data_IF_607424034551
#
_entry.id   IF_607424034551
#
_cell.length_a   1.000
_cell.length_b   1.000
_cell.length_c   1.000
_cell.angle_alpha   90.00
_cell.angle_beta   90.00
_cell.angle_gamma   90.00
#
_symmetry.space_group_name_H-M   'P 1'
#
loop_
_entity.id
_entity.type
_entity.pdbx_description
1 polymer ?
#
# COMPACT_ATOMS: atom_id res chain seq x y z
N UNK A 1 -1.91 -21.10 14.48
CA UNK A 1 -0.93 -19.73 14.43
C UNK A 1 -1.24 -18.65 13.02
N UNK A 2 -1.40 -19.41 11.99
CA UNK A 2 -1.44 -18.59 10.45
C UNK A 2 -2.92 -18.36 10.32
N UNK A 3 -4.02 -18.31 11.04
CA UNK A 3 -5.22 -18.45 10.85
C UNK A 3 -5.83 -16.75 11.57
N UNK A 4 -5.07 -16.55 12.50
CA UNK A 4 -5.28 -14.76 13.04
C UNK A 4 -5.06 -13.86 12.29
N UNK A 5 -4.07 -13.70 11.11
CA UNK A 5 -3.56 -12.40 10.84
C UNK A 5 -4.34 -12.25 9.21
N UNK A 6 -4.85 -12.62 8.86
CA UNK A 6 -5.91 -12.29 7.65
C UNK A 6 -7.20 -13.32 7.74
N UNK A 7 -8.51 -12.49 8.06
CA UNK A 7 -9.89 -13.50 7.97
C UNK A 7 -10.43 -13.52 6.63
N UNK A 8 -9.17 -14.01 5.74
CA UNK A 8 -9.99 -14.22 4.32
C UNK A 8 -10.83 -15.32 4.08
N UNK A 9 -12.43 -15.27 3.79
CA UNK A 9 -13.00 -16.18 3.38
C UNK A 9 -14.02 -16.39 2.28
N UNK A 10 -13.58 -17.58 1.30
CA UNK A 10 -13.46 -17.99 0.15
C UNK A 10 -15.55 -18.38 0.47
N UNK A 11 -15.68 -17.81 -0.95
CA UNK A 11 -17.87 -17.94 -0.84
C UNK A 11 -17.58 -18.68 -2.23
N UNK A 12 -18.24 -19.78 -2.80
CA UNK A 12 -18.92 -20.01 -4.08
C UNK A 12 -19.92 -19.04 -4.19
N UNK A 13 -19.97 -18.17 -5.34
CA UNK A 13 -20.92 -17.65 -5.95
C UNK A 13 -22.17 -17.69 -6.15
N UNK A 14 -22.34 -18.83 -6.01
CA UNK A 14 -23.67 -19.48 -6.20
C UNK A 14 -25.02 -19.55 -4.42
N UNK A 15 -23.79 -19.16 -3.66
CA UNK A 15 -24.14 -19.23 -2.10
C UNK A 15 -24.02 -17.95 -1.20
N UNK A 16 -23.83 -16.82 -2.25
CA UNK A 16 -23.28 -15.67 -1.68
C UNK A 16 -25.28 -14.74 -1.51
N UNK A 17 -25.67 -14.39 -0.37
CA UNK A 17 -26.94 -13.42 -0.28
C UNK A 17 -27.33 -13.19 0.93
N UNK A 18 -28.08 -12.01 0.77
CA UNK A 18 -27.72 -10.72 1.72
C UNK A 18 -27.91 -11.34 2.95
N UNK A 19 -27.99 -12.43 3.89
CA UNK A 19 -28.35 -12.59 4.88
C UNK A 19 -26.50 -13.33 5.77
N UNK A 20 -26.01 -14.13 4.32
CA UNK A 20 -24.65 -14.35 5.00
C UNK A 20 -23.58 -13.24 5.13
N UNK A 21 -23.68 -12.21 3.94
CA UNK A 21 -22.94 -11.12 3.90
C UNK A 21 -23.07 -9.56 5.05
N UNK A 22 -24.49 -9.65 5.48
CA UNK A 22 -24.59 -9.28 6.79
C UNK A 22 -23.75 -9.66 7.65
N UNK A 23 -23.91 -11.13 8.18
CA UNK A 23 -23.31 -11.64 9.72
C UNK A 23 -22.05 -11.54 9.11
N UNK A 24 -21.57 -11.52 7.99
CA UNK A 24 -20.09 -10.51 7.72
C UNK A 24 -19.47 -9.19 7.93
N UNK A 25 -20.23 -8.06 7.74
CA UNK A 25 -20.04 -6.95 7.75
C UNK A 25 -20.95 -6.07 8.91
N UNK A 26 -21.75 -6.88 9.63
CA UNK A 26 -22.59 -6.11 11.11
C UNK A 26 -23.40 -4.99 10.44
N UNK A 27 -23.54 -4.03 10.78
CA UNK A 27 -24.59 -2.95 10.32
C UNK A 27 -23.58 -1.99 9.40
N UNK A 28 -22.47 -2.05 9.38
CA UNK A 28 -21.32 -1.55 7.88
C UNK A 28 -22.03 -1.56 6.81
N UNK A 29 -22.07 -3.02 6.83
CA UNK A 29 -22.53 -3.09 5.15
C UNK A 29 -21.39 -3.21 4.23
N UNK A 30 -22.02 -3.32 2.47
CA UNK A 30 -20.72 -3.49 1.93
C UNK A 30 -20.23 -2.35 1.50
N UNK A 31 -19.26 -1.43 1.69
CA UNK A 31 -18.69 -0.95 0.92
C UNK A 31 -18.48 -0.56 -0.63
N UNK A 32 -17.54 -1.52 -0.79
CA UNK A 32 -16.76 -1.82 -2.23
C UNK A 32 -16.95 -2.93 -2.57
N UNK A 33 -17.37 -3.70 -3.28
CA UNK A 33 -17.25 -4.97 -4.06
C UNK A 33 -16.15 -5.10 -5.61
N UNK A 34 -15.05 -5.61 -5.09
CA UNK A 34 -14.11 -5.54 -6.64
C UNK A 34 -14.57 -6.74 -7.44
N UNK A 35 -14.59 -6.99 -8.82
CA UNK A 35 -15.19 -7.95 -9.58
C UNK A 35 -14.54 -8.17 -10.52
N UNK A 36 -13.21 -9.39 -10.32
CA UNK A 36 -12.13 -9.55 -10.92
C UNK A 36 -12.93 -11.12 -11.39
N UNK A 37 -13.18 -10.74 -13.12
CA UNK A 37 -13.32 -11.75 -14.13
C UNK A 37 -12.31 -12.39 -15.10
N UNK A 38 -12.10 -13.48 -15.74
CA UNK A 38 -10.96 -13.59 -16.42
C UNK A 38 -11.48 -12.50 -17.73
N UNK A 39 -12.90 -12.36 -18.41
CA UNK A 39 -13.21 -11.45 -19.34
C UNK A 39 -14.55 -10.62 -19.20
N UNK A 40 -15.00 -9.59 -19.91
CA UNK A 40 -16.16 -9.79 -19.38
C UNK A 40 -17.11 -10.20 -19.40
N UNK A 41 -16.99 -11.28 -20.03
CA UNK A 41 -18.65 -12.02 -20.13
C UNK A 41 -18.64 -12.22 -18.73
N UNK A 42 -17.79 -13.45 -18.01
CA UNK A 42 -17.76 -13.70 -16.75
C UNK A 42 -17.86 -12.62 -15.90
N UNK A 43 -17.11 -11.26 -15.91
CA UNK A 43 -16.77 -10.06 -15.18
C UNK A 43 -18.84 -9.83 -14.99
N UNK A 44 -19.64 -9.90 -15.55
CA UNK A 44 -20.81 -9.85 -16.00
C UNK A 44 -21.79 -10.31 -15.39
N UNK A 45 -21.71 -11.52 -15.91
CA UNK A 45 -22.32 -12.61 -14.92
C UNK A 45 -22.25 -12.50 -13.50
N UNK A 46 -20.67 -12.23 -12.50
CA UNK A 46 -20.54 -12.07 -11.41
C UNK A 46 -21.06 -10.81 -10.91
N UNK A 47 -21.20 -9.34 -11.79
CA UNK A 47 -22.31 -8.48 -11.66
C UNK A 47 -23.63 -8.95 -11.15
N UNK A 48 -23.76 -9.39 -12.07
CA UNK A 48 -25.65 -9.69 -12.09
C UNK A 48 -25.56 -10.34 -10.62
N UNK A 49 -24.87 -11.66 -10.49
CA UNK A 49 -25.39 -12.58 -9.20
C UNK A 49 -24.67 -11.53 -7.89
N UNK A 50 -24.37 -10.32 -7.80
CA UNK A 50 -23.64 -9.44 -6.61
C UNK A 50 -24.96 -8.67 -6.50
N UNK A 51 -25.37 -8.19 -7.91
CA UNK A 51 -26.13 -6.84 -7.89
C UNK A 51 -27.14 -6.85 -6.66
N UNK A 52 -27.72 -7.88 -5.87
CA UNK A 52 -28.52 -7.99 -5.05
C UNK A 52 -27.79 -7.08 -3.74
N UNK A 53 -26.59 -7.30 -3.69
CA UNK A 53 -25.88 -6.34 -2.77
C UNK A 53 -25.39 -5.54 -3.02
N UNK A 54 -25.57 -4.81 -4.40
CA UNK A 54 -24.94 -3.47 -5.02
C UNK A 54 -26.53 -2.30 -4.03
N UNK A 55 -26.24 -1.55 -3.16
CA UNK A 55 -26.76 -0.55 -2.73
C UNK A 55 -26.49 1.07 -3.21
N UNK A 56 -26.98 1.73 -3.13
CA UNK A 56 -26.64 3.04 -3.69
C UNK A 56 -25.16 3.40 -3.32
N UNK A 57 -24.58 3.36 -2.12
CA UNK A 57 -23.45 3.40 -1.33
C UNK A 57 -22.35 2.80 -1.81
N UNK A 58 -22.53 1.59 -2.07
CA UNK A 58 -21.59 0.48 -2.23
C UNK A 58 -21.10 0.95 -4.04
N UNK A 59 -19.70 0.96 -4.05
CA UNK A 59 -19.25 1.39 -5.06
C UNK A 59 -18.56 -0.47 -5.88
N UNK A 60 -18.54 0.07 -6.79
CA UNK A 60 -18.13 -1.78 -7.52
C UNK A 60 -17.16 -1.03 -8.38
N UNK A 61 -16.17 -1.74 -8.06
CA UNK A 61 -14.48 -1.55 -9.01
C UNK A 61 -14.74 -3.18 -10.21
N UNK A 62 -14.92 -3.09 -11.64
CA UNK A 62 -14.83 -3.86 -12.47
C UNK A 62 -13.18 -4.02 -12.76
N UNK A 63 -12.30 -5.00 -12.33
CA UNK A 63 -10.74 -4.84 -12.64
C UNK A 63 -10.50 -6.23 -14.37
N UNK A 64 -10.90 -5.11 -14.92
CA UNK A 64 -10.20 -5.77 -16.36
C UNK A 64 -9.02 -6.01 -16.54
N UNK A 65 -8.67 -7.01 -16.84
CA UNK A 65 -7.45 -7.68 -17.74
C UNK A 65 -6.86 -6.71 -18.87
N UNK A 66 -7.73 -6.40 -20.17
CA UNK A 66 -7.75 -5.95 -21.40
C UNK A 66 -7.91 -4.78 -21.15
N UNK A 67 -7.28 -3.76 -21.53
CA UNK A 67 -7.31 -1.75 -22.10
C UNK A 67 -8.82 -1.66 -23.23
N UNK A 68 -9.58 -3.04 -23.39
CA UNK A 68 -10.03 -2.70 -24.65
C UNK A 68 -11.90 -3.71 -23.48
N UNK A 69 -12.18 -3.49 -22.91
CA UNK A 69 -13.15 -3.89 -22.13
C UNK A 69 -14.94 -3.06 -22.55
N UNK A 70 -15.46 -4.30 -23.57
CA UNK A 70 -16.73 -3.26 -23.57
C UNK A 70 -17.22 -3.09 -22.21
N UNK A 71 -17.15 -3.66 -21.26
CA UNK A 71 -18.05 -3.65 -19.90
C UNK A 71 -17.70 -2.13 -19.48
N UNK A 72 -15.99 -1.38 -19.98
CA UNK A 72 -16.02 -0.16 -19.58
C UNK A 72 -17.41 1.13 -20.25
N UNK A 73 -17.96 0.79 -20.83
CA UNK A 73 -18.96 1.74 -21.29
C UNK A 73 -20.11 1.39 -20.83
N UNK A 74 -20.29 0.60 -19.32
CA UNK A 74 -20.78 0.68 -18.57
C UNK A 74 -21.04 2.22 -17.18
N UNK A 75 -20.96 3.35 -17.44
CA UNK A 75 -20.68 4.60 -16.91
C UNK A 75 -22.00 4.71 -15.65
N UNK A 76 -21.74 4.50 -14.51
CA UNK A 76 -22.65 4.96 -13.41
C UNK A 76 -21.81 5.62 -12.52
N UNK A 77 -22.15 6.55 -11.40
CA UNK A 77 -21.21 7.18 -10.78
C UNK A 77 -21.14 5.79 -9.60
N UNK A 78 -21.64 4.82 -9.26
CA UNK A 78 -21.13 4.30 -8.29
C UNK A 78 -20.12 3.18 -8.88
N UNK A 79 -19.85 3.10 -10.22
CA UNK A 79 -18.93 2.02 -10.90
C UNK A 79 -18.03 2.84 -11.25
N UNK A 80 -16.55 2.25 -11.09
CA UNK A 80 -15.54 2.31 -11.32
C UNK A 80 -14.79 1.12 -12.14
N UNK A 81 -13.80 1.50 -13.64
CA UNK A 81 -13.15 0.23 -14.51
C UNK A 81 -11.55 0.70 -13.74
N UNK A 82 -11.58 -0.84 -13.62
CA UNK A 82 -9.87 -0.11 -12.83
C UNK A 82 -8.96 -1.71 -14.23
N UNK A 83 -8.21 -1.04 -15.10
CA UNK A 83 -7.46 -1.81 -15.80
C UNK A 83 -5.82 -2.50 -15.75
N UNK A 84 -5.96 -3.67 -15.18
CA UNK A 84 -4.93 -4.26 -14.36
C UNK A 84 -3.45 -4.04 -15.49
N UNK A 85 -3.62 -4.16 -16.78
CA UNK A 85 -2.51 -4.23 -17.55
C UNK A 85 -1.96 -2.92 -17.55
N UNK A 86 -2.90 -1.72 -17.94
CA UNK A 86 -2.41 0.01 -17.94
C UNK A 86 -1.96 0.01 -16.70
N UNK A 87 -2.40 -0.20 -15.73
CA UNK A 87 -2.17 -0.28 -14.13
C UNK A 87 -0.76 -0.77 -13.56
N UNK A 88 -1.00 -2.03 -13.85
CA UNK A 88 0.26 -2.85 -13.41
C UNK A 88 1.90 -2.98 -14.35
N UNK A 89 1.13 -2.70 -15.93
CA UNK A 89 2.40 -3.23 -16.87
C UNK A 89 3.05 -2.07 -17.41
N UNK A 90 3.02 -1.10 -16.69
CA UNK A 90 3.39 0.31 -17.53
C UNK A 90 5.01 0.09 -17.70
N UNK A 91 5.44 0.87 -18.85
CA UNK A 91 6.68 0.73 -20.00
C UNK A 91 7.85 1.16 -18.53
N UNK A 92 7.70 2.42 -17.79
CA UNK A 92 8.37 2.89 -17.01
C UNK A 92 8.28 1.86 -15.90
N UNK A 93 7.41 1.51 -15.52
CA UNK A 93 7.61 0.25 -14.40
C UNK A 93 8.73 -0.61 -14.72
N UNK A 94 8.35 -1.29 -16.02
CA UNK A 94 9.29 -2.52 -16.55
C UNK A 94 10.58 -1.76 -16.73
N UNK A 95 10.62 -0.55 -17.45
CA UNK A 95 11.87 -0.01 -18.35
C UNK A 95 12.84 0.96 -17.53
N UNK A 96 11.69 1.95 -16.93
CA UNK A 96 12.92 3.05 -16.37
C UNK A 96 13.13 2.78 -14.52
N UNK A 97 12.31 1.45 -13.71
CA UNK A 97 13.13 0.70 -12.45
C UNK A 97 12.41 1.67 -11.54
N UNK A 98 11.28 3.07 -11.65
CA UNK A 98 11.23 3.86 -10.77
C UNK A 98 11.21 3.38 -9.36
N UNK A 99 10.53 1.93 -9.10
CA UNK A 99 10.40 1.36 -7.63
C UNK A 99 11.55 0.88 -7.42
N UNK A 100 12.50 0.52 -8.00
CA UNK A 100 13.58 0.43 -7.45
C UNK A 100 14.38 1.34 -7.15
N UNK A 101 14.66 2.42 -8.11
CA UNK A 101 14.84 4.04 -7.24
C UNK A 101 14.27 4.19 -5.99
N UNK A 102 12.78 4.74 -6.26
CA UNK A 102 12.30 4.85 -4.62
C UNK A 102 12.83 4.20 -3.41
N UNK A 103 12.94 2.28 -3.69
CA UNK A 103 13.43 1.39 -2.74
C UNK A 103 14.72 1.60 -2.39
N UNK A 104 15.71 2.29 -3.19
CA UNK A 104 16.97 2.95 -3.16
C UNK A 104 17.08 4.25 -1.56
N UNK A 105 16.33 4.78 -2.23
CA UNK A 105 15.82 6.30 -1.62
C UNK A 105 14.92 5.89 -0.09
N UNK A 106 14.32 5.34 0.09
CA UNK A 106 14.03 4.38 1.56
C UNK A 106 14.86 3.96 2.71
N UNK A 107 15.81 3.68 1.16
CA UNK A 107 17.21 2.59 2.50
C UNK A 107 18.18 3.97 2.75
N UNK A 108 18.45 4.96 1.88
CA UNK A 108 19.15 5.92 1.78
C UNK A 108 18.65 7.21 2.91
N UNK A 109 17.28 7.03 3.19
CA UNK A 109 16.90 8.11 3.73
C UNK A 109 16.62 7.07 5.80
N UNK A 110 16.91 5.85 5.54
CA UNK A 110 16.98 4.97 7.22
C UNK A 110 18.60 5.80 7.14
N UNK A 111 19.71 5.72 6.31
CA UNK A 111 20.97 5.88 6.17
C UNK A 111 21.04 7.66 6.85
N UNK A 112 20.62 8.35 6.64
CA UNK A 112 20.56 9.80 6.77
C UNK A 112 19.90 10.36 7.76
N UNK A 113 19.31 9.73 8.71
CA UNK A 113 18.49 9.90 9.63
C UNK A 113 19.09 9.96 10.60
N UNK A 114 20.16 8.88 10.71
CA UNK A 114 21.98 9.12 11.97
C UNK A 114 22.62 10.22 11.40
N UNK A 115 22.25 11.04 10.80
CA UNK A 115 23.41 12.15 10.72
C UNK A 115 22.52 13.59 10.75
N UNK A 116 21.59 13.67 9.90
CA UNK A 116 21.14 15.50 10.05
C UNK A 116 19.83 15.66 10.19
N UNK A 117 19.40 16.65 11.22
CA UNK A 117 17.88 17.16 11.20
C UNK A 117 17.57 18.52 9.84
N UNK A 118 16.64 18.02 9.26
CA UNK A 118 15.79 19.04 7.80
C UNK A 118 15.15 18.38 6.98
N UNK A 119 14.06 18.42 6.77
CA UNK A 119 13.87 17.79 5.62
C UNK A 119 14.79 18.28 4.17
N UNK A 120 14.81 19.66 3.69
CA UNK A 120 15.24 20.10 2.92
C UNK A 120 17.05 19.96 2.72
N UNK A 121 17.76 19.35 3.79
CA UNK A 121 18.99 19.24 3.82
C UNK A 121 19.29 17.34 3.77
N UNK A 122 18.23 16.96 3.99
CA UNK A 122 17.85 15.36 3.81
C UNK A 122 17.51 15.21 2.26
N UNK A 123 16.44 16.08 1.39
CA UNK A 123 16.51 15.92 -0.11
C UNK A 123 17.89 16.14 -0.78
N UNK A 124 18.92 17.39 -0.42
CA UNK A 124 20.31 17.45 -0.73
C UNK A 124 20.98 15.85 -0.33
N UNK A 125 20.99 15.77 0.38
CA UNK A 125 21.47 14.63 0.60
C UNK A 125 21.17 13.21 0.18
N UNK A 126 19.98 13.31 -0.09
CA UNK A 126 19.46 11.98 -1.06
C UNK A 126 19.75 12.19 -2.28
N UNK A 127 19.19 12.98 -2.55
CA UNK A 127 20.51 13.55 -4.14
C UNK A 127 21.44 13.06 -4.78
N UNK A 128 22.24 13.07 -3.62
CA UNK A 128 24.26 13.23 -3.53
C UNK A 128 24.49 11.50 -3.49
N UNK A 129 23.31 10.63 -2.41
CA UNK A 129 23.77 9.77 -2.26
C UNK A 129 24.08 8.38 -3.49
N UNK A 130 24.93 7.79 -3.65
CA UNK A 130 24.91 6.49 -4.56
C UNK A 130 24.42 5.52 -3.97
N UNK A 131 24.62 4.34 -5.29
CA UNK A 131 24.14 3.11 -5.16
C UNK A 131 24.98 2.09 -4.00
N UNK A 132 26.08 2.22 -4.22
CA UNK A 132 27.39 1.72 -3.51
C UNK A 132 26.56 0.63 -2.06
N UNK A 133 25.75 1.39 -1.79
CA UNK A 133 25.49 0.77 -0.05
C UNK A 133 24.22 -0.53 -0.36
N UNK A 134 23.68 0.22 -1.42
CA UNK A 134 22.47 -0.72 -1.67
C UNK A 134 22.96 -1.89 -2.09
N UNK A 135 24.11 -2.33 -3.18
CA UNK A 135 24.38 -3.03 -3.88
C UNK A 135 24.75 -3.95 -2.68
N UNK A 136 25.43 -4.21 -1.67
CA UNK A 136 25.79 -4.88 -0.50
C UNK A 136 24.81 -5.15 0.25
N UNK A 137 23.20 -4.84 -0.07
CA UNK A 137 22.15 -5.08 0.79
C UNK A 137 21.81 -6.82 0.36
N UNK A 138 21.52 -7.61 1.33
CA UNK A 138 20.87 -9.04 0.95
C UNK A 138 19.29 -8.64 -0.03
N UNK A 139 18.86 -9.82 -0.72
CA UNK A 139 17.90 -9.52 -1.53
C UNK A 139 16.72 -9.22 -0.31
N UNK A 140 16.49 -10.54 0.84
CA UNK A 140 15.55 -9.77 1.80
C UNK A 140 15.26 -8.50 2.25
N UNK A 141 16.75 -7.48 2.58
CA UNK A 141 16.09 -6.22 2.38
C UNK A 141 16.13 -5.34 1.67
N UNK A 142 16.79 -5.63 0.41
CA UNK A 142 16.05 -5.14 -0.68
C UNK A 142 14.48 -5.14 -1.26
N UNK A 143 14.03 -6.34 -1.09
CA UNK A 143 12.63 -6.39 -1.19
C UNK A 143 12.14 -5.95 0.08
N UNK A 144 12.48 -5.55 1.55
CA UNK A 144 11.36 -4.80 2.51
C UNK A 144 11.29 -3.49 2.00
N UNK A 145 12.22 -2.81 0.98
CA UNK A 145 12.40 -1.46 0.79
C UNK A 145 11.28 -1.04 -0.82
N UNK A 146 11.26 -2.56 -1.42
CA UNK A 146 10.38 -2.60 -2.07
C UNK A 146 8.94 -2.46 -1.94
N UNK A 147 8.98 -3.35 -1.00
CA UNK A 147 7.61 -3.52 -0.84
C UNK A 147 7.18 -2.58 0.09
N UNK A 148 8.26 -1.20 1.12
CA UNK A 148 7.10 -0.14 1.14
C UNK A 148 7.26 0.76 0.40
N UNK A 149 7.86 0.90 -0.77
CA UNK A 149 7.40 1.98 -1.87
C UNK A 149 6.60 1.66 -2.88
N UNK A 150 6.21 -0.15 -2.76
CA UNK A 150 4.74 -0.31 -3.31
C UNK A 150 3.51 -0.09 -2.41
N UNK A 151 3.52 0.27 -1.42
CA UNK A 151 2.86 0.27 -0.58
C UNK A 151 2.58 2.18 -0.38
N UNK A 152 3.54 3.01 -0.99
CA UNK A 152 3.26 4.23 -0.94
C UNK A 152 2.29 4.65 -1.39
N UNK A 153 1.12 4.60 -2.19
CA UNK A 153 0.31 4.35 -3.50
C UNK A 153 -1.25 4.35 -2.63
N UNK A 154 -0.90 3.21 -2.02
CA UNK A 154 -2.33 2.97 -0.96
C UNK A 154 -2.29 4.21 -0.32
N UNK A 155 -1.10 4.53 0.69
CA UNK A 155 -1.08 5.05 1.63
C UNK A 155 -1.82 6.56 1.09
N UNK A 156 -0.95 6.98 0.16
CA UNK A 156 -1.63 8.49 -0.70
C UNK A 156 -3.22 8.28 -0.70
N UNK A 157 -3.83 7.16 -1.20
CA UNK A 157 -5.26 7.07 -1.92
C UNK A 157 -6.05 7.10 -0.37
N UNK A 158 -5.39 6.38 0.64
CA UNK A 158 -6.40 6.35 1.86
C UNK A 158 -6.22 7.69 2.48
N UNK A 159 -5.53 8.18 2.51
CA UNK A 159 -5.39 9.66 2.72
C UNK A 159 -5.96 10.99 1.90
N UNK A 160 -6.86 10.23 0.79
CA UNK A 160 -6.69 11.30 -0.54
C UNK A 160 -5.90 12.46 -1.16
N UNK A 161 -4.63 11.49 -1.51
CA UNK A 161 -4.44 12.09 -2.06
C UNK A 161 -3.59 11.05 -3.40
N UNK A 162 -2.31 11.78 -4.59
CA UNK A 162 -2.08 11.30 -5.31
C UNK A 162 -0.13 11.48 -5.56
N UNK A 163 0.58 10.62 -6.38
CA UNK A 163 1.77 11.23 -7.26
C UNK A 163 1.55 11.52 -8.40
N UNK A 164 2.41 12.99 -8.98
CA UNK A 164 2.35 13.26 -10.08
C UNK A 164 3.71 13.40 -10.39
N UNK A 165 4.55 13.55 -11.67
CA UNK A 165 5.26 14.07 -12.18
C UNK A 165 5.69 15.37 -11.56
N UNK A 166 6.96 16.06 -11.18
CA UNK A 166 7.19 17.68 -11.28
C UNK A 166 8.75 17.79 -11.55
N UNK A 167 8.76 18.69 -11.47
CA UNK A 167 10.12 19.16 -12.13
C UNK A 167 10.66 20.22 -11.17
N UNK A 168 9.72 20.22 -10.24
CA UNK A 168 10.50 21.70 -9.02
C UNK A 168 10.47 20.68 -7.83
N UNK A 169 11.53 21.29 -6.72
CA UNK A 169 12.18 20.83 -5.85
C UNK A 169 11.03 20.86 -4.45
N UNK A 170 9.93 21.14 -5.03
CA UNK A 170 9.05 21.60 -3.48
C UNK A 170 7.92 20.32 -3.02
N UNK A 171 8.90 19.86 -1.59
CA UNK A 171 7.86 18.99 -0.80
C UNK A 171 6.71 19.81 -0.27
N UNK A 172 5.97 18.77 -0.04
CA UNK A 172 4.86 18.99 0.67
C UNK A 172 5.16 19.16 1.99
N UNK A 173 5.17 20.28 3.14
CA UNK A 173 5.62 20.60 4.12
C UNK A 173 4.57 19.39 5.18
N UNK A 174 4.09 18.65 4.91
CA UNK A 174 3.58 17.58 5.72
C UNK A 174 2.19 16.76 5.43
N UNK A 175 2.38 15.44 5.45
CA UNK A 175 2.08 14.57 5.00
C UNK A 175 1.91 13.28 5.92
N UNK A 176 0.54 12.92 6.28
CA UNK A 176 -0.75 13.71 6.15
C UNK A 176 -0.76 14.55 7.09
N UNK A 177 -1.98 16.13 6.97
CA UNK A 177 -1.34 16.99 8.05
C UNK A 177 -2.57 16.58 8.84
N UNK A 178 -3.06 15.60 8.90
CA UNK A 178 -4.01 15.33 10.47
C UNK A 178 -3.80 14.44 11.08
N UNK A 179 -3.17 14.47 12.42
CA UNK A 179 -2.40 13.57 13.22
C UNK A 179 -3.75 12.19 13.65
N UNK A 180 -4.75 12.06 13.49
CA UNK A 180 -5.55 10.55 13.25
C UNK A 180 -5.59 9.98 11.60
N UNK A 181 -5.08 10.54 10.65
CA UNK A 181 -4.81 10.03 9.50
C UNK A 181 -3.32 9.42 9.52
N UNK A 182 -2.45 10.42 10.67
CA UNK A 182 -1.28 9.59 10.79
C UNK A 182 -0.97 8.38 11.37
N UNK A 183 -1.89 8.46 12.25
CA UNK A 183 -2.07 7.11 13.29
C UNK A 183 -2.26 5.59 12.25
N UNK A 184 -3.65 6.30 11.97
CA UNK A 184 -3.85 5.07 10.54
C UNK A 184 -2.92 4.24 9.75
N UNK A 185 -2.31 5.28 8.53
CA UNK A 185 -1.06 5.42 7.99
C UNK A 185 -0.18 4.63 9.02
N UNK A 186 0.20 5.01 9.93
CA UNK A 186 1.80 4.25 10.56
C UNK A 186 1.36 2.74 10.71
N UNK A 187 -0.37 2.58 11.34
CA UNK A 187 -0.82 1.15 11.70
C UNK A 187 -0.61 0.51 10.66
N UNK A 188 -0.93 0.89 9.17
CA UNK A 188 -1.00 0.50 7.82
C UNK A 188 0.39 0.01 7.42
N UNK A 189 1.14 1.10 7.85
CA UNK A 189 3.01 0.44 7.85
C UNK A 189 3.15 -0.83 8.89
N UNK A 190 3.04 -0.68 10.46
CA UNK A 190 3.49 -1.56 10.77
C UNK A 190 3.02 -2.98 10.26
N UNK A 191 1.46 -3.15 9.81
CA UNK A 191 0.63 -4.62 8.95
C UNK A 191 1.36 -4.50 8.40
N UNK A 192 1.58 -3.86 7.46
CA UNK A 192 2.82 -4.09 5.88
C UNK A 192 4.21 -4.93 6.96
N UNK A 193 4.70 -4.17 7.68
CA UNK A 193 5.80 -4.91 8.29
C UNK A 193 5.80 -5.94 8.87
N UNK A 194 4.68 -6.31 9.23
CA UNK A 194 4.42 -7.44 9.64
C UNK A 194 3.82 -8.66 9.08
N UNK A 195 3.33 -8.27 8.23
CA UNK A 195 3.00 -9.04 6.69
C UNK A 195 4.26 -9.91 6.22
N UNK A 196 4.85 -8.89 5.88
CA UNK A 196 6.59 -9.17 5.53
C UNK A 196 7.05 -9.91 5.98
N UNK A 197 7.31 -9.95 7.68
CA UNK A 197 8.00 -10.64 8.75
C UNK A 197 7.50 -11.74 8.61
N UNK A 198 6.08 -12.34 8.85
CA UNK A 198 5.71 -13.69 9.01
C UNK A 198 5.43 -14.44 7.68
N UNK A 199 5.74 -13.93 6.80
CA UNK A 199 5.86 -14.36 5.06
C UNK A 199 7.28 -14.99 5.04
N UNK A 200 8.29 -14.28 5.82
CA UNK A 200 9.47 -14.56 5.61
C UNK A 200 10.52 -15.40 6.68
N UNK A 201 9.04 -15.93 7.59
CA UNK A 201 9.21 -17.33 8.59
C UNK A 201 9.52 -16.34 9.90
N UNK A 202 9.59 -15.09 10.25
CA UNK A 202 9.92 -14.52 11.46
C UNK A 202 8.47 -15.06 12.32
N UNK A 203 8.65 -14.88 13.53
CA UNK A 203 7.75 -15.05 14.76
C UNK A 203 7.63 -14.29 15.82
N UNK A 204 6.53 -14.05 16.24
CA UNK A 204 6.22 -13.39 17.95
C UNK A 204 7.44 -13.90 18.78
N UNK A 205 8.02 -13.23 19.86
CA UNK A 205 8.40 -13.84 20.93
C UNK A 205 9.40 -12.58 21.96
N UNK A 206 8.78 -12.58 23.33
CA UNK A 206 9.51 -11.56 24.12
C UNK A 206 10.65 -11.00 23.92
N UNK A 207 11.70 -12.10 23.37
CA UNK A 207 12.70 -12.07 23.56
C UNK A 207 13.04 -11.93 21.71
N UNK A 208 13.81 -10.90 21.16
CA UNK A 208 14.37 -10.78 19.73
C UNK A 208 15.61 -11.88 19.47
N UNK A 209 15.79 -12.63 18.81
CA UNK A 209 16.43 -13.77 17.95
C UNK A 209 16.58 -13.56 16.92
N UNK A 210 17.89 -13.11 15.82
CA UNK A 210 18.05 -13.36 14.93
C UNK A 210 17.68 -14.88 14.01
N UNK A 211 18.41 -15.12 14.86
CA UNK A 211 19.10 -16.68 14.15
C UNK A 211 17.80 -17.76 14.02
N UNK A 212 17.31 -17.47 15.16
CA UNK A 212 16.08 -18.54 15.77
C UNK A 212 14.31 -17.72 14.35
N UNK A 213 14.83 -16.34 13.93
CA UNK A 213 13.94 -15.20 13.34
C UNK A 213 12.75 -15.10 14.39
N UNK A 214 12.87 -14.57 15.59
CA UNK A 214 12.22 -14.03 16.45
C UNK A 214 12.22 -12.66 16.97
N UNK A 215 11.43 -12.31 16.64
CA UNK A 215 11.11 -10.63 17.44
C UNK A 215 9.74 -9.71 18.24
N UNK A 216 9.98 -9.27 18.85
CA UNK A 216 9.52 -8.93 19.96
C UNK A 216 8.18 -7.47 19.55
N UNK A 217 8.83 -7.08 18.40
CA UNK A 217 7.40 -6.17 17.98
C UNK A 217 6.22 -6.95 16.41
N UNK A 218 6.35 -8.19 16.41
CA UNK A 218 5.86 -8.45 16.20
C UNK A 218 3.88 -8.58 16.15
N UNK A 219 3.67 -7.89 16.97
CA UNK A 219 2.09 -7.82 17.59
C UNK A 219 1.46 -6.26 17.40
N UNK A 220 0.47 -6.62 17.33
CA UNK A 220 -0.63 -5.46 17.06
C UNK A 220 -0.37 -3.63 17.29
N UNK A 221 -0.38 -3.04 16.13
CA UNK A 221 0.49 -1.56 16.36
C UNK A 221 -0.17 -0.74 17.97
N UNK A 222 -1.51 -1.04 17.94
CA UNK A 222 -2.14 -0.85 19.47
C UNK A 222 -1.17 -0.82 20.47
N UNK A 223 -0.61 -2.30 20.20
CA UNK A 223 0.12 -2.88 21.45
C UNK A 223 1.79 -2.30 21.84
N UNK A 224 2.16 -1.40 20.56
CA UNK A 224 3.71 -1.22 20.43
C UNK A 224 4.18 0.39 21.62
N UNK A 225 4.97 0.23 21.84
CA UNK A 225 5.45 1.11 23.13
C UNK A 225 6.04 2.08 21.85
N UNK A 226 5.15 3.62 21.87
CA UNK A 226 5.06 5.16 21.77
C UNK A 226 6.44 5.19 20.87
N UNK A 227 7.71 5.26 21.27
CA UNK A 227 8.98 5.31 21.11
C UNK A 227 9.13 4.45 19.54
N UNK A 228 8.39 3.08 19.59
CA UNK A 228 8.66 2.30 18.35
C UNK A 228 7.83 2.48 17.41
N UNK A 229 6.57 3.14 17.47
CA UNK A 229 5.45 3.48 16.90
C UNK A 229 5.86 4.96 16.57
N UNK A 230 7.11 5.51 16.60
CA UNK A 230 7.61 6.16 15.77
C UNK A 230 7.94 6.22 14.45
N UNK A 231 8.83 4.85 14.46
CA UNK A 231 9.21 4.38 13.26
C UNK A 231 8.37 4.49 11.92
N UNK A 232 7.13 3.74 12.52
CA UNK A 232 6.11 3.74 11.59
C UNK A 232 5.32 5.48 10.67
N UNK A 233 5.35 6.07 11.57
CA UNK A 233 4.61 7.54 11.70
C UNK A 233 6.13 8.34 10.82
N UNK A 234 7.48 8.24 11.06
CA UNK A 234 8.51 8.80 9.65
C UNK A 234 8.51 8.15 9.01
N UNK A 235 8.32 6.94 8.78
CA UNK A 235 7.80 5.97 7.50
C UNK A 235 7.04 6.95 6.67
N UNK A 236 5.68 7.24 7.54
CA UNK A 236 4.78 7.54 6.47
C UNK A 236 4.85 9.46 6.11
N UNK A 237 5.81 10.08 7.14
CA UNK A 237 5.94 11.24 7.03
C UNK A 237 7.12 11.49 6.03
N UNK A 238 8.14 10.49 5.70
CA UNK A 238 8.98 10.55 4.75
C UNK A 238 8.37 10.49 3.37
N UNK A 239 7.47 9.88 2.85
CA UNK A 239 6.41 9.78 1.69
C UNK A 239 6.90 10.76 0.17
N UNK A 240 6.63 12.22 1.23
CA UNK A 240 6.72 13.64 -0.14
C UNK A 240 8.29 13.18 -0.66
N UNK A 241 9.38 13.21 0.56
CA UNK A 241 10.50 13.42 0.55
C UNK A 241 10.99 12.84 -0.55
N UNK A 242 10.69 11.16 -0.22
CA UNK A 242 10.86 9.98 -1.23
C UNK A 242 10.82 10.45 -2.79
N UNK A 243 9.40 10.60 -2.52
CA UNK A 243 8.63 10.89 -4.41
C UNK A 243 9.03 12.05 -4.78
N UNK A 244 9.90 13.53 -3.65
CA UNK A 244 9.92 14.02 -4.68
C UNK A 244 11.93 13.72 -5.12
N UNK A 245 12.32 13.05 -4.64
CA UNK A 245 13.78 12.40 -4.89
C UNK A 245 13.89 11.93 -5.85
N UNK A 246 12.82 11.22 -6.55
CA UNK A 246 12.50 10.69 -7.76
C UNK A 246 11.82 11.74 -8.44
N UNK A 247 11.49 12.71 -8.93
CA UNK A 247 10.75 13.83 -9.74
C UNK A 247 9.46 13.42 -9.53
N UNK A 248 8.46 13.50 -8.33
CA UNK A 248 7.58 13.01 -8.02
C UNK A 248 6.71 14.20 -6.87
N UNK A 249 6.01 14.79 -7.23
CA UNK A 249 5.08 15.46 -6.02
C UNK A 249 3.63 14.77 -5.68
N UNK A 250 3.51 15.29 -4.38
CA UNK A 250 2.11 14.84 -3.81
C UNK A 250 1.01 15.81 -3.67
N UNK A 251 0.05 15.29 -4.56
CA UNK A 251 -1.39 16.70 -4.48
C UNK A 251 -2.26 15.69 -4.32
N UNK A 252 -3.83 16.47 -4.04
CA UNK A 252 -4.92 16.10 -3.48
C UNK A 252 -5.47 15.09 -4.54
N UNK A 253 -6.28 14.12 -4.65
CA UNK A 253 -6.92 13.38 -5.36
C UNK A 253 -7.89 13.79 -6.12
#
# INVERSE_FOLDING_TARGET
>A
GIEEVVDLKFYELGRVNDRNVVGFTGDSGIQVIYICGNNDFDSLKIFNKTNMLIRNETRVVFCHQASKSVLSRLKRENIHHYFINEETLRVSSIIKNDMEEQAVKIHQLYMVKEKEKGQSAQLKALKQLTHKEWDKLTEQTKNQNRNQTEHIAIKLRTAGYKAVPSDDDEILSSFPDDEDMLELLAEMEHRRWNAEMLLNGWIYGEVRNEALKIHDNIIPYSKLEDPIKKYDREAVQNIPLILASVGLKVVPA
#
